data_IF_757798306779
#
_entry.id   IF_757798306779
#
_cell.length_a   1.000
_cell.length_b   1.000
_cell.length_c   1.000
_cell.angle_alpha   90.00
_cell.angle_beta   90.00
_cell.angle_gamma   90.00
#
_symmetry.space_group_name_H-M   'P 1'
#
loop_
_entity.id
_entity.type
_entity.pdbx_description
1 polymer ?
#
# COMPACT_ATOMS: atom_id res chain seq x y z
N UNK A 1 -48.31 26.49 45.12
CA UNK A 1 -49.18 26.00 44.88
C UNK A 1 -48.52 25.61 43.16
N UNK A 2 -48.51 24.33 43.46
CA UNK A 2 -48.08 22.91 42.39
C UNK A 2 -49.88 22.98 41.32
N UNK A 3 -49.02 22.52 40.48
CA UNK A 3 -50.27 21.74 39.51
C UNK A 3 -48.88 21.06 38.63
N UNK A 4 -48.59 20.21 38.67
CA UNK A 4 -48.09 18.52 37.57
C UNK A 4 -49.33 18.69 36.18
N UNK A 5 -48.76 18.50 35.25
CA UNK A 5 -49.95 18.04 33.85
C UNK A 5 -49.36 16.98 33.81
N UNK A 6 -49.34 15.47 33.47
CA UNK A 6 -48.84 14.59 32.67
C UNK A 6 -49.58 14.81 31.14
N UNK A 7 -48.39 13.93 30.18
CA UNK A 7 -49.33 14.08 29.29
C UNK A 7 -49.26 12.14 28.85
N UNK A 8 -50.32 11.89 28.56
CA UNK A 8 -50.72 10.85 27.90
C UNK A 8 -49.88 10.19 26.23
N UNK A 9 -49.65 9.25 27.06
CA UNK A 9 -49.14 8.70 25.76
C UNK A 9 -49.54 7.92 24.89
N UNK A 10 -49.15 8.10 23.19
CA UNK A 10 -50.43 7.94 22.02
C UNK A 10 -49.45 6.75 21.59
N UNK A 11 -49.92 5.68 21.23
CA UNK A 11 -49.45 4.46 20.34
C UNK A 11 -49.55 4.96 18.61
N UNK A 12 -48.35 4.95 18.29
CA UNK A 12 -48.49 4.51 16.80
C UNK A 12 -48.98 3.36 16.43
N UNK A 13 -49.21 3.36 15.47
CA UNK A 13 -49.73 1.49 14.90
C UNK A 13 -48.17 0.99 14.47
N UNK A 14 -47.99 -0.43 14.58
CA UNK A 14 -46.94 -1.29 13.92
C UNK A 14 -47.49 -1.11 12.42
N UNK A 15 -46.56 -0.86 11.53
CA UNK A 15 -46.44 -1.05 9.92
C UNK A 15 -45.79 -2.00 9.95
N UNK A 16 -45.98 -3.73 9.72
CA UNK A 16 -45.43 -4.89 9.72
C UNK A 16 -44.97 -4.40 8.05
N UNK A 17 -43.63 -4.32 7.71
CA UNK A 17 -43.04 -4.57 6.32
C UNK A 17 -42.59 -5.60 6.58
N UNK A 18 -42.98 -6.89 5.94
CA UNK A 18 -42.37 -7.96 5.03
C UNK A 18 -41.03 -7.51 4.82
N UNK A 19 -39.78 -8.24 5.43
CA UNK A 19 -38.55 -8.53 4.77
C UNK A 19 -38.52 -9.80 3.50
N UNK A 20 -39.18 -9.76 2.42
CA UNK A 20 -38.80 -10.62 1.81
C UNK A 20 -36.70 -10.92 1.90
N UNK A 21 -36.90 -12.18 1.98
CA UNK A 21 -35.49 -12.78 1.58
C UNK A 21 -35.20 -12.70 0.16
N UNK A 22 -34.48 -11.87 -0.74
CA UNK A 22 -33.65 -12.02 -1.52
C UNK A 22 -32.29 -12.50 -1.24
N UNK A 23 -32.36 -14.23 -1.11
CA UNK A 23 -31.06 -15.15 -1.20
C UNK A 23 -31.25 -15.37 -2.68
N UNK A 24 -30.72 -14.31 -3.50
CA UNK A 24 -29.97 -14.37 -4.55
C UNK A 24 -28.27 -15.05 -4.65
N UNK A 25 -28.58 -16.60 -5.23
CA UNK A 25 -27.78 -17.55 -5.50
C UNK A 25 -26.47 -16.67 -5.90
N UNK A 26 -25.45 -16.55 -5.13
CA UNK A 26 -24.07 -16.17 -5.64
C UNK A 26 -23.67 -17.86 -5.69
N UNK A 27 -24.09 -18.32 -7.05
CA UNK A 27 -22.76 -19.19 -7.51
C UNK A 27 -21.06 -19.07 -7.49
N UNK A 28 -20.71 -19.70 -6.06
CA UNK A 28 -19.38 -19.69 -6.14
C UNK A 28 -18.54 -20.55 -7.57
N UNK A 29 -17.73 -19.85 -8.27
CA UNK A 29 -16.76 -20.47 -8.93
C UNK A 29 -16.15 -21.92 -8.26
N UNK A 30 -16.34 -22.78 -8.60
CA UNK A 30 -15.48 -24.45 -8.23
C UNK A 30 -14.34 -24.05 -8.40
N UNK A 31 -13.24 -23.88 -7.84
CA UNK A 31 -11.96 -23.68 -8.11
C UNK A 31 -11.60 -24.96 -7.94
N UNK A 32 -11.35 -25.82 -9.27
CA UNK A 32 -10.61 -26.62 -9.62
C UNK A 32 -9.38 -27.33 -8.89
N UNK A 33 -9.34 -28.17 -7.52
CA UNK A 33 -8.10 -28.29 -6.90
C UNK A 33 -7.06 -29.05 -7.78
N UNK A 34 -6.23 -28.29 -8.64
CA UNK A 34 -5.33 -28.92 -8.93
C UNK A 34 -3.97 -29.20 -9.03
N UNK A 35 -4.24 -30.38 -8.40
CA UNK A 35 -3.32 -31.14 -7.53
C UNK A 35 -1.72 -30.92 -8.70
N UNK A 36 -0.62 -30.53 -7.07
CA UNK A 36 0.62 -30.22 -7.77
C UNK A 36 1.05 -31.20 -8.30
N UNK A 37 1.37 -31.35 -9.62
CA UNK A 37 2.26 -32.07 -9.88
C UNK A 37 3.68 -32.18 -9.71
N UNK A 38 4.43 -33.27 -9.44
CA UNK A 38 5.60 -33.54 -9.01
C UNK A 38 6.35 -33.22 -10.24
N UNK A 39 7.15 -31.83 -9.99
CA UNK A 39 7.84 -31.26 -10.80
C UNK A 39 9.40 -31.86 -10.76
N UNK A 40 10.32 -32.51 -11.50
CA UNK A 40 11.45 -33.34 -11.39
C UNK A 40 12.62 -32.67 -12.09
N UNK A 41 13.59 -31.32 -11.03
CA UNK A 41 14.43 -30.68 -11.62
C UNK A 41 14.21 -29.29 -11.16
N UNK A 42 15.22 -28.43 -11.02
CA UNK A 42 15.93 -27.35 -10.13
C UNK A 42 14.85 -26.37 -11.51
N UNK A 43 15.17 -26.07 -12.56
CA UNK A 43 14.81 -25.73 -13.77
C UNK A 43 12.90 -25.77 -13.25
N UNK A 44 12.84 -26.81 -13.81
CA UNK A 44 11.23 -26.84 -13.97
C UNK A 44 10.73 -26.18 -12.34
N UNK A 45 11.35 -26.60 -11.37
CA UNK A 45 10.25 -25.89 -10.03
C UNK A 45 10.59 -24.70 -10.41
N UNK A 46 11.32 -23.62 -10.87
CA UNK A 46 11.59 -22.34 -10.67
C UNK A 46 10.88 -21.69 -12.13
N UNK A 47 10.70 -22.95 -12.69
CA UNK A 47 9.57 -22.55 -14.10
C UNK A 47 8.18 -22.09 -13.39
N UNK A 48 7.47 -23.13 -12.93
CA UNK A 48 6.61 -23.64 -12.24
C UNK A 48 5.93 -22.20 -10.84
N UNK A 49 7.28 -22.06 -10.22
CA UNK A 49 7.33 -20.87 -9.20
C UNK A 49 6.37 -19.24 -9.68
N UNK A 50 7.47 -19.49 -10.50
CA UNK A 50 7.22 -17.86 -11.53
C UNK A 50 5.92 -18.19 -12.50
N UNK A 51 5.46 -19.09 -13.05
CA UNK A 51 4.31 -19.48 -13.20
C UNK A 51 2.94 -18.68 -12.73
N UNK A 52 2.87 -19.74 -11.64
CA UNK A 52 2.24 -19.56 -10.18
C UNK A 52 2.75 -17.91 -9.92
N UNK A 53 3.73 -17.13 -9.67
CA UNK A 53 3.70 -15.69 -9.54
C UNK A 53 3.22 -15.00 -10.49
N UNK A 54 3.24 -14.95 -11.77
CA UNK A 54 2.56 -14.65 -12.97
C UNK A 54 0.94 -14.72 -12.86
N UNK A 55 0.69 -15.26 -12.52
CA UNK A 55 -0.95 -16.16 -12.14
C UNK A 55 -1.59 -15.19 -10.87
N UNK A 56 -0.85 -14.79 -10.13
CA UNK A 56 -1.32 -14.13 -9.11
C UNK A 56 -1.67 -12.78 -9.26
N UNK A 57 -2.64 -11.86 -8.36
CA UNK A 57 -2.52 -10.47 -8.62
C UNK A 57 -1.32 -9.69 -8.17
N UNK A 58 -1.42 -8.28 -7.97
CA UNK A 58 -0.20 -7.60 -7.65
C UNK A 58 -0.08 -7.84 -6.42
N UNK A 59 -1.26 -7.45 -5.55
CA UNK A 59 -1.53 -7.78 -3.96
C UNK A 59 -2.34 -8.68 -4.02
N UNK A 60 -2.14 -9.76 -3.27
CA UNK A 60 -2.83 -10.84 -2.76
C UNK A 60 -2.79 -11.20 -1.89
N UNK A 61 -3.92 -11.66 -0.61
CA UNK A 61 -4.05 -12.06 0.94
C UNK A 61 -4.94 -12.99 0.92
N UNK A 62 -4.56 -13.64 1.44
CA UNK A 62 -6.03 -14.62 1.79
C UNK A 62 -6.23 -15.53 3.09
N UNK A 63 -7.24 -15.44 3.56
CA UNK A 63 -7.04 -15.76 4.99
C UNK A 63 -5.91 -15.72 6.04
N UNK A 64 -5.30 -14.46 5.82
CA UNK A 64 -4.37 -14.14 6.72
C UNK A 64 -4.04 -13.26 7.88
N UNK A 65 -3.92 -14.24 9.17
CA UNK A 65 -3.51 -13.51 10.68
C UNK A 65 -2.67 -12.31 11.03
N UNK A 66 -2.99 -11.07 11.00
CA UNK A 66 -1.55 -9.98 11.11
C UNK A 66 -1.43 -9.91 12.26
N UNK A 67 -0.32 -10.71 12.72
CA UNK A 67 0.21 -10.01 13.96
C UNK A 67 0.69 -8.56 14.17
N UNK A 68 1.30 -7.88 15.13
CA UNK A 68 1.97 -6.78 15.58
C UNK A 68 3.34 -7.27 16.81
N UNK A 69 4.09 -7.71 16.70
CA UNK A 69 4.68 -8.83 17.62
C UNK A 69 4.16 -10.56 17.77
N UNK A 70 3.93 -9.98 19.27
CA UNK A 70 2.92 -11.33 19.37
C UNK A 70 1.28 -10.92 19.41
N UNK A 71 0.99 -9.91 19.38
CA UNK A 71 -0.46 -9.53 19.76
C UNK A 71 -1.44 -9.42 18.40
N UNK A 72 -2.62 -10.39 18.47
CA UNK A 72 -3.12 -10.65 16.58
C UNK A 72 -4.27 -9.04 16.81
N UNK A 73 -3.87 -8.51 15.53
CA UNK A 73 -4.35 -7.30 15.31
C UNK A 73 -5.49 -7.36 14.14
N UNK A 74 -5.30 -8.46 13.18
CA UNK A 74 -6.88 -8.28 12.22
C UNK A 74 -6.41 -9.88 11.69
N UNK A 75 -7.44 -10.62 12.18
CA UNK A 75 -7.82 -11.72 11.68
C UNK A 75 -8.33 -12.17 10.42
N UNK A 76 -8.40 -13.27 9.78
CA UNK A 76 -8.68 -13.65 8.62
C UNK A 76 -8.89 -12.19 7.84
N UNK A 77 -7.34 -11.96 7.56
CA UNK A 77 -7.56 -11.01 6.21
C UNK A 77 -7.43 -11.06 4.69
N UNK A 78 -8.36 -10.66 4.08
CA UNK A 78 -8.65 -10.94 2.87
C UNK A 78 -8.39 -9.62 2.17
N UNK A 79 -7.36 -9.40 0.84
CA UNK A 79 -7.14 -8.62 0.04
C UNK A 79 -7.03 -9.09 -1.49
N UNK A 80 -7.44 -8.52 -2.46
CA UNK A 80 -6.58 -8.65 -3.64
C UNK A 80 -7.37 -7.48 -4.80
N UNK A 81 -5.63 -6.93 -5.24
CA UNK A 81 -5.47 -5.90 -5.76
C UNK A 81 -4.58 -6.42 -6.93
N UNK A 82 -5.54 -5.89 -8.54
CA UNK A 82 -5.29 -5.87 -10.06
C UNK A 82 -4.28 -4.93 -10.16
N UNK A 83 -3.15 -5.65 -10.80
CA UNK A 83 -1.89 -4.51 -11.61
C UNK A 83 -2.61 -3.14 -12.20
N UNK A 84 -2.16 -1.81 -11.47
CA UNK A 84 -2.62 -0.90 -12.05
C UNK A 84 -3.92 -0.26 -11.55
N UNK A 85 -4.42 -0.81 -10.50
CA UNK A 85 -5.23 -0.18 -9.59
C UNK A 85 -4.67 0.81 -8.59
N UNK A 86 -5.83 1.50 -8.13
CA UNK A 86 -5.85 2.02 -7.34
C UNK A 86 -6.82 2.09 -6.08
N UNK A 87 -5.92 2.01 -4.78
CA UNK A 87 -7.04 1.25 -3.78
C UNK A 87 -6.48 2.38 -2.63
N UNK A 88 -7.55 2.62 -2.33
CA UNK A 88 -7.62 3.55 -0.53
C UNK A 88 -7.74 2.12 0.53
N UNK A 89 -6.93 1.88 1.59
CA UNK A 89 -7.17 1.48 2.72
C UNK A 89 -7.66 2.34 3.78
N UNK A 90 -8.93 2.33 4.32
CA UNK A 90 -9.81 2.99 4.99
C UNK A 90 -9.78 2.77 6.73
N UNK A 91 -9.81 3.50 6.99
CA UNK A 91 -10.05 2.92 8.43
C UNK A 91 -9.90 3.68 9.71
N UNK A 92 -10.33 3.96 10.93
CA UNK A 92 -9.55 4.71 12.16
C UNK A 92 -8.09 4.51 12.82
N UNK A 93 -7.45 5.26 13.20
CA UNK A 93 -6.33 5.51 13.75
C UNK A 93 -6.25 3.96 14.39
N UNK A 94 -5.44 2.98 14.46
CA UNK A 94 -5.41 2.03 15.60
C UNK A 94 -5.98 0.86 14.49
N UNK A 95 -6.61 1.19 13.52
CA UNK A 95 -7.39 -0.35 12.89
C UNK A 95 -6.72 -1.20 12.29
N UNK A 96 -4.92 -0.93 12.80
CA UNK A 96 -4.64 -2.24 11.65
C UNK A 96 -3.92 -2.01 10.22
N UNK A 97 -4.07 -0.78 9.28
CA UNK A 97 -3.75 -0.48 8.33
C UNK A 97 -2.43 -0.09 8.05
N UNK A 98 -1.57 -0.15 8.76
CA UNK A 98 -0.09 0.07 8.95
C UNK A 98 0.81 -1.62 9.17
N UNK A 99 -0.11 -1.98 10.04
CA UNK A 99 0.34 -3.65 9.96
C UNK A 99 0.05 -4.11 9.09
N UNK A 100 -0.98 -4.17 8.04
CA UNK A 100 -0.80 -4.67 7.02
C UNK A 100 0.07 -4.10 5.76
N UNK A 101 0.63 -2.89 5.74
CA UNK A 101 1.43 -2.28 5.05
C UNK A 101 2.70 -2.74 5.29
N UNK A 102 3.55 -3.12 6.66
CA UNK A 102 4.02 -4.11 7.16
C UNK A 102 4.37 -5.54 6.84
N UNK A 103 3.44 -6.26 6.78
CA UNK A 103 3.12 -7.31 6.20
C UNK A 103 3.43 -7.20 4.50
N UNK A 104 2.90 -6.68 3.46
CA UNK A 104 3.27 -6.19 2.17
C UNK A 104 4.90 -6.20 2.07
N UNK A 105 5.49 -5.52 2.89
CA UNK A 105 6.92 -5.43 2.47
C UNK A 105 7.89 -6.39 3.39
N UNK A 106 7.34 -7.03 3.56
CA UNK A 106 7.55 -8.24 4.75
C UNK A 106 8.67 -7.96 5.83
N UNK A 107 8.57 -7.13 6.43
CA UNK A 107 8.57 -6.42 8.00
C UNK A 107 7.81 -7.74 9.02
N UNK A 108 6.77 -8.05 8.80
CA UNK A 108 5.89 -9.21 9.36
C UNK A 108 6.24 -10.56 8.41
N UNK A 109 5.95 -11.82 9.55
CA UNK A 109 5.65 -12.70 9.19
C UNK A 109 4.16 -13.36 9.09
N UNK A 110 4.14 -14.26 7.54
CA UNK A 110 2.97 -14.57 7.36
C UNK A 110 2.89 -15.63 8.51
N UNK A 111 1.70 -16.37 9.08
CA UNK A 111 1.22 -17.05 10.01
C UNK A 111 0.82 -17.85 9.30
N UNK A 112 -0.33 -17.91 8.89
CA UNK A 112 -1.36 -18.71 8.32
C UNK A 112 -1.43 -18.05 7.23
N UNK A 113 -2.54 -18.82 6.12
CA UNK A 113 -3.09 -18.37 4.61
C UNK A 113 -2.16 -17.94 3.70
N UNK A 114 -2.45 -17.25 2.77
CA UNK A 114 -1.40 -17.24 1.88
C UNK A 114 -1.64 -15.53 1.21
N UNK A 115 -0.13 -15.00 1.31
CA UNK A 115 -0.04 -13.43 1.07
C UNK A 115 1.23 -13.62 0.04
N UNK A 116 0.87 -12.37 -1.23
CA UNK A 116 1.83 -12.49 -2.40
C UNK A 116 1.75 -10.76 -2.55
N UNK A 117 2.72 -10.65 -2.84
CA UNK A 117 3.36 -9.04 -3.54
C UNK A 117 4.06 -8.84 -5.04
N UNK A 118 3.76 -8.40 -5.60
CA UNK A 118 5.02 -7.87 -6.91
C UNK A 118 5.52 -9.42 -7.28
N UNK A 119 4.66 -10.65 -7.18
CA UNK A 119 5.27 -11.97 -7.57
C UNK A 119 6.03 -12.64 -6.47
N UNK A 120 6.19 -12.26 -5.16
CA UNK A 120 6.86 -12.67 -4.01
C UNK A 120 5.51 -13.14 -3.68
N UNK A 121 6.21 -14.46 -3.01
CA UNK A 121 5.16 -15.24 -1.79
C UNK A 121 5.55 -14.87 -0.49
N UNK A 122 4.83 -14.00 0.53
CA UNK A 122 5.67 -13.10 1.78
C UNK A 122 5.69 -15.29 2.70
N UNK A 123 5.07 -15.91 2.59
CA UNK A 123 4.83 -16.96 3.63
C UNK A 123 6.42 -18.08 3.44
N UNK A 124 6.80 -17.85 2.28
CA UNK A 124 7.71 -18.85 2.00
C UNK A 124 9.35 -17.70 1.41
N UNK A 125 9.46 -16.49 1.25
CA UNK A 125 10.55 -15.40 0.76
C UNK A 125 11.27 -15.35 2.12
N UNK A 126 12.88 -15.75 1.52
CA UNK A 126 13.87 -15.63 2.43
C UNK A 126 14.21 -14.68 2.72
N UNK A 127 14.94 -14.06 4.06
CA UNK A 127 15.30 -13.02 4.32
C UNK A 127 16.71 -12.66 3.18
N UNK A 128 17.27 -12.87 2.37
CA UNK A 128 17.91 -12.41 1.34
C UNK A 128 17.44 -12.14 0.06
N UNK A 129 15.91 -12.53 -0.05
CA UNK A 129 15.43 -12.06 -0.80
C UNK A 129 14.40 -10.80 -0.53
N UNK A 130 14.49 -10.65 0.57
CA UNK A 130 13.33 -9.20 0.75
C UNK A 130 13.98 -8.28 0.15
N UNK A 131 15.43 -8.02 0.20
CA UNK A 131 15.60 -6.70 -0.58
C UNK A 131 15.62 -6.65 -1.77
N UNK A 132 15.24 -7.72 -2.50
CA UNK A 132 14.97 -7.76 -3.94
C UNK A 132 13.30 -7.55 -4.27
N UNK A 133 12.71 -8.17 -3.31
CA UNK A 133 11.04 -7.71 -3.23
C UNK A 133 10.79 -5.97 -3.07
N UNK A 134 11.53 -5.13 -1.99
CA UNK A 134 11.65 -3.85 -1.53
C UNK A 134 12.10 -3.06 -2.68
N UNK A 135 12.80 -3.45 -3.84
CA UNK A 135 13.34 -2.82 -5.05
C UNK A 135 11.97 -2.64 -6.04
N UNK A 136 11.28 -3.83 -6.12
CA UNK A 136 9.79 -3.13 -6.97
C UNK A 136 8.69 -2.84 -6.34
N UNK A 137 9.22 -2.05 -4.92
CA UNK A 137 8.23 -1.73 -4.53
C UNK A 137 8.64 -0.10 -4.06
N UNK A 138 7.89 0.67 -4.07
CA UNK A 138 7.94 2.10 -3.67
C UNK A 138 7.16 2.11 -2.03
N UNK A 139 7.70 3.18 -1.51
CA UNK A 139 7.33 2.91 0.40
C UNK A 139 7.16 4.52 0.60
N UNK A 140 6.16 5.45 0.81
CA UNK A 140 5.66 6.46 1.19
C UNK A 140 5.59 6.51 2.72
N UNK A 141 6.42 6.83 3.59
CA UNK A 141 6.20 6.77 4.72
C UNK A 141 4.96 8.30 5.58
N UNK A 142 4.89 8.56 6.76
CA UNK A 142 3.91 9.71 7.40
C UNK A 142 5.09 10.77 7.53
N UNK A 143 6.38 10.39 8.52
CA UNK A 143 7.29 10.71 8.72
C UNK A 143 7.94 11.07 7.86
N UNK A 144 8.01 11.42 6.53
CA UNK A 144 9.18 11.60 5.53
C UNK A 144 10.13 10.63 5.59
N UNK A 145 11.23 10.19 7.01
CA UNK A 145 12.76 9.56 6.76
C UNK A 145 13.37 9.86 6.01
N UNK A 146 13.77 11.45 5.46
CA UNK A 146 14.54 12.23 4.93
C UNK A 146 16.01 12.55 5.40
N UNK A 147 17.18 12.14 5.17
CA UNK A 147 18.59 12.24 5.37
C UNK A 147 18.67 13.63 5.83
N UNK A 148 18.32 14.31 6.78
CA UNK A 148 18.28 15.65 7.33
C UNK A 148 19.67 16.49 6.78
N UNK A 149 20.66 15.99 7.15
CA UNK A 149 21.86 16.10 6.76
C UNK A 149 22.66 15.84 5.17
N UNK A 150 21.78 16.13 4.07
CA UNK A 150 21.45 15.48 2.76
C UNK A 150 20.83 16.43 2.27
N UNK A 151 21.00 17.10 0.87
CA UNK A 151 20.46 17.46 0.52
C UNK A 151 19.45 16.79 -0.98
N UNK A 152 18.60 17.04 -1.41
CA UNK A 152 17.26 16.33 -1.73
C UNK A 152 17.90 15.15 -2.94
N UNK A 153 19.02 15.60 -3.73
CA UNK A 153 19.84 15.34 -4.72
C UNK A 153 20.20 14.09 -4.12
N UNK A 154 21.28 14.42 -3.32
CA UNK A 154 21.85 13.03 -2.20
C UNK A 154 21.14 12.02 -1.45
N UNK A 155 19.86 11.95 -1.33
CA UNK A 155 19.21 11.88 -0.77
C UNK A 155 18.27 10.02 -1.63
N UNK A 156 18.20 10.59 -3.04
CA UNK A 156 18.08 10.06 -3.89
C UNK A 156 19.09 9.24 -4.12
N UNK A 157 20.15 10.22 -4.76
CA UNK A 157 21.56 9.46 -4.54
C UNK A 157 22.21 7.90 -3.60
N UNK A 158 21.49 8.36 -2.63
CA UNK A 158 22.16 7.42 -1.25
C UNK A 158 21.16 6.12 -1.96
N UNK A 159 19.75 6.32 -2.08
CA UNK A 159 18.51 5.40 -2.30
C UNK A 159 19.18 4.62 -3.97
N UNK A 160 19.65 5.10 -4.40
CA UNK A 160 20.13 4.70 -6.28
C UNK A 160 20.97 3.47 -5.44
N UNK A 161 22.14 4.04 -5.23
CA UNK A 161 23.37 3.32 -4.67
C UNK A 161 23.00 1.89 -3.51
N UNK A 162 22.49 2.54 -2.92
CA UNK A 162 21.67 1.55 -2.20
C UNK A 162 21.21 0.08 -2.55
N UNK A 163 20.45 0.66 -3.84
CA UNK A 163 19.80 -0.27 -4.42
C UNK A 163 20.48 -1.00 -5.99
N UNK A 164 21.87 -0.64 -5.84
CA UNK A 164 22.66 -1.05 -6.46
C UNK A 164 22.99 -0.56 -7.56
N UNK A 165 22.36 0.42 -7.98
CA UNK A 165 22.80 1.46 -9.46
C UNK A 165 24.31 1.84 -9.18
N UNK A 166 25.44 1.88 -10.46
CA UNK A 166 26.75 2.21 -10.41
C UNK A 166 26.91 2.90 -11.39
N UNK A 167 26.32 3.04 -12.46
CA UNK A 167 26.74 4.01 -13.54
C UNK A 167 25.98 5.43 -12.95
N UNK A 168 26.75 6.31 -13.05
CA UNK A 168 26.38 7.69 -11.88
C UNK A 168 25.61 8.94 -13.42
N UNK A 169 26.03 8.73 -14.67
CA UNK A 169 24.87 9.49 -15.37
C UNK A 169 23.43 8.66 -15.51
N UNK A 170 23.44 7.61 -15.38
CA UNK A 170 22.04 6.98 -15.35
C UNK A 170 21.60 7.00 -14.29
N UNK A 171 22.02 7.02 -12.99
CA UNK A 171 21.52 7.94 -11.80
C UNK A 171 21.17 9.23 -11.67
N UNK A 172 21.93 10.16 -12.43
CA UNK A 172 21.57 11.65 -12.49
C UNK A 172 20.06 11.44 -13.51
N UNK A 173 20.23 11.12 -14.40
CA UNK A 173 18.79 10.90 -15.49
C UNK A 173 17.62 10.41 -15.05
N UNK A 174 17.80 9.53 -13.76
CA UNK A 174 16.83 8.74 -13.07
C UNK A 174 16.17 9.92 -12.04
N UNK A 175 17.11 10.48 -11.30
CA UNK A 175 16.93 11.88 -10.27
C UNK A 175 16.02 12.48 -11.23
N UNK A 176 16.70 13.49 -11.60
CA UNK A 176 16.32 14.19 -12.77
C UNK A 176 14.68 13.83 -13.21
N UNK A 177 14.49 12.85 -13.22
CA UNK A 177 13.15 12.11 -14.15
C UNK A 177 12.35 12.46 -13.12
N UNK A 178 12.64 11.65 -11.92
CA UNK A 178 11.32 11.57 -11.14
C UNK A 178 11.49 12.85 -10.29
N UNK A 179 12.22 13.64 -10.07
CA UNK A 179 12.34 15.18 -9.60
C UNK A 179 11.39 16.18 -10.26
N UNK A 180 11.25 15.51 -11.75
CA UNK A 180 10.57 16.42 -13.03
C UNK A 180 8.79 16.02 -12.66
N UNK A 181 8.60 14.86 -12.30
CA UNK A 181 7.48 14.02 -11.81
C UNK A 181 6.60 14.43 -11.00
N UNK A 182 7.31 14.78 -9.65
CA UNK A 182 6.85 15.86 -8.75
C UNK A 182 6.72 17.14 -8.43
N UNK A 183 7.35 17.37 -9.63
CA UNK A 183 7.81 19.33 -9.30
C UNK A 183 8.91 19.60 -8.42
N UNK A 184 9.79 19.06 -8.30
CA UNK A 184 10.47 19.18 -7.73
C UNK A 184 11.92 19.50 -8.32
N UNK A 185 12.24 19.65 -9.63
CA UNK A 185 13.17 19.62 -10.34
C UNK A 185 14.07 20.53 -10.33
N UNK A 186 13.78 21.91 -9.84
CA UNK A 186 14.83 22.73 -9.43
C UNK A 186 15.46 22.77 -7.94
N UNK A 187 14.45 21.80 -7.09
CA UNK A 187 14.75 21.80 -5.90
C UNK A 187 15.90 21.01 -5.33
N UNK A 188 16.62 20.36 -6.08
CA UNK A 188 17.29 18.82 -5.69
C UNK A 188 18.67 19.13 -5.33
N UNK A 189 19.05 20.65 -5.16
CA UNK A 189 20.06 21.14 -3.94
C UNK A 189 19.61 21.57 -2.90
N UNK A 190 18.54 21.67 -2.29
CA UNK A 190 18.26 22.29 -1.00
C UNK A 190 17.98 21.05 -0.22
N UNK A 191 17.66 21.53 1.12
CA UNK A 191 18.08 20.20 2.30
C UNK A 191 16.72 20.27 3.04
N UNK A 192 16.23 18.83 3.25
CA UNK A 192 14.75 18.73 3.79
C UNK A 192 14.42 20.41 4.80
N UNK A 193 14.80 20.18 5.18
CA UNK A 193 14.46 21.72 6.72
C UNK A 193 14.09 23.18 6.19
N UNK A 194 14.62 23.23 4.63
CA UNK A 194 14.47 23.85 3.60
C UNK A 194 13.58 23.83 2.80
N UNK A 195 12.79 23.30 2.97
CA UNK A 195 11.43 22.87 2.18
C UNK A 195 10.09 22.48 2.96
N UNK A 196 8.76 23.04 2.25
CA UNK A 196 7.64 23.20 2.72
C UNK A 196 7.40 21.35 3.23
N UNK A 197 6.19 20.86 4.06
CA UNK A 197 6.39 19.89 4.05
C UNK A 197 5.52 18.98 2.87
N UNK A 198 4.49 19.48 2.08
CA UNK A 198 4.36 19.00 1.04
C UNK A 198 5.44 18.80 0.01
N UNK A 199 6.50 19.73 -0.46
CA UNK A 199 7.42 19.49 -0.84
C UNK A 199 8.60 18.30 -0.37
N UNK A 200 8.70 17.81 1.17
CA UNK A 200 9.29 17.24 2.04
C UNK A 200 8.32 15.48 1.08
N UNK A 201 7.07 15.47 1.22
CA UNK A 201 6.21 14.43 0.67
C UNK A 201 6.39 14.06 -0.33
N UNK A 202 6.46 15.59 -1.59
CA UNK A 202 6.84 14.97 -2.85
C UNK A 202 8.37 14.28 -2.92
N UNK A 203 9.08 14.87 -2.49
CA UNK A 203 10.40 14.35 -2.55
C UNK A 203 10.90 12.85 -1.93
N UNK A 204 9.98 12.62 -1.09
CA UNK A 204 9.48 10.78 -0.09
C UNK A 204 8.73 10.09 -1.39
N UNK A 205 7.76 10.78 -2.40
CA UNK A 205 7.38 9.95 -3.54
C UNK A 205 8.27 9.38 -4.65
N UNK A 206 9.11 10.74 -4.87
CA UNK A 206 10.34 10.75 -5.45
C UNK A 206 11.12 9.89 -5.46
N UNK A 207 11.34 9.85 -4.57
CA UNK A 207 12.17 8.49 -3.86
C UNK A 207 11.55 7.10 -3.79
N UNK A 208 10.50 6.92 -3.39
CA UNK A 208 9.79 5.82 -4.02
C UNK A 208 9.77 5.43 -5.58
N UNK A 209 9.94 6.66 -6.23
CA UNK A 209 9.82 5.62 -7.92
C UNK A 209 11.12 5.46 -8.27
N UNK A 210 11.97 5.77 -7.39
CA UNK A 210 13.82 5.48 -8.34
C UNK A 210 13.76 4.32 -8.92
N UNK A 211 13.52 3.33 -8.45
CA UNK A 211 13.59 1.72 -9.07
C UNK A 211 12.12 1.28 -10.62
N UNK A 212 11.48 2.49 -10.47
CA UNK A 212 10.44 1.88 -11.16
C UNK A 212 9.63 0.80 -10.61
N UNK A 213 8.61 1.48 -9.62
CA UNK A 213 7.85 -0.02 -8.72
C UNK A 213 6.75 -0.39 -9.44
N UNK A 214 6.79 -1.58 -9.47
CA UNK A 214 5.51 -2.00 -9.72
C UNK A 214 4.44 -2.02 -8.78
N UNK A 215 4.36 -1.16 -7.50
CA UNK A 215 3.49 -1.32 -6.08
C UNK A 215 3.76 0.07 -5.31
N UNK A 216 3.32 0.94 -5.65
CA UNK A 216 3.47 1.98 -4.16
C UNK A 216 2.62 1.73 -3.03
N UNK A 217 3.10 1.88 -1.81
CA UNK A 217 2.53 2.07 -0.52
C UNK A 217 2.79 3.13 0.05
N UNK A 218 1.42 3.40 0.48
CA UNK A 218 2.01 4.82 1.57
C UNK A 218 0.93 4.47 2.43
N UNK A 219 1.61 5.22 3.52
CA UNK A 219 1.16 5.20 4.75
C UNK A 219 0.88 6.10 5.45
N UNK A 220 -0.11 6.87 5.81
CA UNK A 220 -0.68 8.30 5.67
C UNK A 220 -0.06 9.43 4.96
N UNK A 221 0.06 9.86 3.88
CA UNK A 221 1.16 9.88 3.61
C UNK A 221 0.67 12.11 3.25
N UNK A 222 -0.56 11.85 3.85
CA UNK A 222 -1.03 13.38 4.20
C UNK A 222 -1.22 13.62 5.42
N UNK A 223 -1.00 12.84 6.19
CA UNK A 223 -1.28 12.88 7.60
C UNK A 223 -0.89 14.38 8.42
N UNK A 224 -0.17 14.57 8.28
CA UNK A 224 1.03 16.17 8.46
C UNK A 224 0.84 17.09 7.29
N UNK A 225 -0.08 17.44 6.94
CA UNK A 225 -0.18 18.43 5.77
C UNK A 225 -1.64 19.23 5.67
N UNK A 226 -1.85 20.35 5.49
CA UNK A 226 -3.18 21.00 5.13
C UNK A 226 -4.03 20.49 4.20
N UNK A 227 -5.44 20.53 4.02
CA UNK A 227 -5.97 20.09 3.05
C UNK A 227 -5.54 20.54 1.45
N UNK A 228 -5.26 21.56 1.22
CA UNK A 228 -4.99 21.66 -0.31
C UNK A 228 -3.98 21.44 -0.43
N UNK A 229 -2.93 21.09 0.36
CA UNK A 229 -1.49 20.55 -0.32
C UNK A 229 -2.04 18.78 -0.05
N UNK A 230 -2.78 18.35 0.97
CA UNK A 230 -3.07 16.99 0.67
C UNK A 230 -3.29 16.64 -0.98
N UNK A 231 -4.38 17.60 -0.91
CA UNK A 231 -5.71 17.13 -2.78
C UNK A 231 -4.43 17.10 -3.33
N UNK A 232 -3.15 18.03 -3.38
CA UNK A 232 -2.42 18.27 -4.55
C UNK A 232 -1.08 16.90 -4.61
N UNK A 233 -0.87 16.00 -3.61
CA UNK A 233 -0.20 15.08 -3.13
C UNK A 233 -1.03 14.00 -3.47
N UNK A 234 -2.49 13.61 -3.52
CA UNK A 234 -3.45 12.43 -4.14
C UNK A 234 -3.20 12.96 -5.48
N UNK A 235 -3.04 14.31 -6.20
CA UNK A 235 -3.06 14.38 -7.79
C UNK A 235 -2.07 13.63 -7.97
N UNK A 236 -0.63 13.93 -7.54
CA UNK A 236 0.85 12.99 -7.66
C UNK A 236 0.83 11.73 -7.60
N UNK A 237 0.02 11.22 -6.58
CA UNK A 237 -0.41 9.30 -6.96
C UNK A 237 -1.18 8.98 -7.87
N UNK A 238 -2.20 9.97 -8.43
CA UNK A 238 -2.93 9.61 -9.05
C UNK A 238 -2.28 9.41 -10.76
N UNK A 239 -1.77 10.70 -11.17
CA UNK A 239 -0.75 10.65 -12.07
C UNK A 239 0.37 9.60 -11.96
N UNK A 240 0.89 8.96 -11.12
CA UNK A 240 1.96 7.77 -11.22
C UNK A 240 1.22 6.52 -11.41
N UNK A 241 -0.58 6.77 -10.93
CA UNK A 241 -1.22 5.48 -10.79
C UNK A 241 -1.39 5.42 -12.87
N UNK A 242 -1.81 6.43 -13.38
CA UNK A 242 -2.00 6.41 -14.32
C UNK A 242 -1.06 5.84 -15.87
N UNK A 243 0.10 5.59 -15.03
CA UNK A 243 1.49 5.30 -15.65
C UNK A 243 1.31 3.83 -15.88
N UNK A 244 0.55 3.35 -15.34
CA UNK A 244 0.56 1.33 -15.11
C UNK A 244 0.84 1.30 -13.77
N UNK A 245 1.36 2.16 -12.27
CA UNK A 245 2.12 1.69 -11.00
C UNK A 245 0.52 1.27 -10.08
N UNK A 246 0.63 0.18 -9.75
CA UNK A 246 -0.20 -0.12 -8.67
C UNK A 246 -0.06 0.55 -7.61
N UNK A 247 -1.42 1.49 -7.01
CA UNK A 247 -1.22 2.04 -5.67
C UNK A 247 -1.87 1.94 -4.58
N UNK A 248 -1.41 1.47 -3.79
CA UNK A 248 -2.36 1.36 -2.57
C UNK A 248 -2.07 2.68 -1.20
N UNK A 249 -2.95 3.27 -0.72
CA UNK A 249 -3.04 4.54 0.05
C UNK A 249 -4.01 3.64 1.51
N UNK A 250 -3.10 3.67 2.87
CA UNK A 250 -3.78 3.55 4.13
C UNK A 250 -3.77 5.37 4.50
N UNK A 251 -4.95 4.99 4.92
CA UNK A 251 -5.83 6.56 5.35
C UNK A 251 -6.67 6.51 6.32
N UNK A 252 -6.90 7.32 7.50
CA UNK A 252 -8.27 7.98 7.89
C UNK A 252 -8.97 8.97 7.32
N UNK A 253 -8.50 9.61 6.66
CA UNK A 253 -8.99 10.84 5.73
C UNK A 253 -9.98 10.77 5.24
N UNK A 254 -11.29 10.25 5.57
CA UNK A 254 -12.71 9.87 4.58
C UNK A 254 -12.96 10.89 3.46
N UNK A 255 -12.75 12.31 4.07
CA UNK A 255 -13.24 13.46 3.69
C UNK A 255 -12.25 14.19 1.73
N UNK A 256 -11.38 13.06 1.35
CA UNK A 256 -10.31 13.49 0.00
C UNK A 256 -10.48 12.55 -0.36
N UNK A 257 -11.29 11.61 -0.34
CA UNK A 257 -11.93 10.23 -1.16
C UNK A 257 -13.08 10.95 -2.28
#
# INVERSE_FOLDING_TARGET
MEKEINPTAESLPEENASVENISEKISTPQEAEVKPKKVRGRKARKALEAEIAASKPTIYINNVDIFQRNLLVLPHVNLTIQQGEFVYLIGKTGSGKSSILKLLIADEKVHNGEAWIAGYNLATIKKRHVPYLRRKMGIVFQDYQLLQDKTVDENLFFMLRATGWKNRAEMEKRVTQVLTMVDLHTKGHKYPHQLSGGEQQRVCIARALLNDPAVLLADEPTGNLDPITSEEIFQVFHEINKRGTTVLIATHHFLMI
#
